data_IF_675132876460
#
_entry.id   IF_675132876460
#
_cell.length_a   1.000
_cell.length_b   1.000
_cell.length_c   1.000
_cell.angle_alpha   90.00
_cell.angle_beta   90.00
_cell.angle_gamma   90.00
#
_symmetry.space_group_name_H-M   'P 1'
#
loop_
_entity.id
_entity.type
_entity.pdbx_description
1 polymer ?
#
# COMPACT_ATOMS: atom_id res chain seq x y z
N UNK A 1 -62.57 -0.90 -18.04
CA UNK A 1 -60.82 -1.70 -18.15
C UNK A 1 -60.36 -1.39 -19.31
N UNK A 2 -58.97 -1.33 -18.96
CA UNK A 2 -58.17 -1.29 -19.56
C UNK A 2 -57.03 -1.89 -20.15
N UNK A 3 -57.08 -2.51 -21.49
CA UNK A 3 -55.98 -3.31 -21.91
C UNK A 3 -53.95 -3.21 -21.59
N UNK A 4 -53.30 -4.15 -21.06
CA UNK A 4 -51.78 -4.26 -20.49
C UNK A 4 -51.31 -2.94 -21.37
N UNK A 5 -51.55 -2.82 -23.00
CA UNK A 5 -50.82 -1.35 -22.99
C UNK A 5 -51.59 -0.48 -23.57
N UNK A 6 -52.93 0.00 -23.13
CA UNK A 6 -52.92 1.09 -22.16
C UNK A 6 -52.62 1.44 -21.01
N UNK A 7 -52.46 0.43 -20.01
CA UNK A 7 -52.85 0.65 -18.71
C UNK A 7 -51.07 0.83 -18.65
N UNK A 8 -50.24 0.21 -19.28
CA UNK A 8 -48.24 0.36 -19.35
C UNK A 8 -48.31 1.72 -19.38
N UNK A 9 -49.01 2.49 -21.05
CA UNK A 9 -49.05 4.26 -21.50
C UNK A 9 -49.27 4.81 -20.22
N UNK A 10 -50.36 4.59 -19.21
CA UNK A 10 -51.01 5.49 -18.02
C UNK A 10 -50.38 5.54 -17.37
N UNK A 11 -49.66 4.52 -17.07
CA UNK A 11 -48.53 4.30 -16.09
C UNK A 11 -47.57 5.00 -15.98
N UNK A 12 -47.02 4.69 -17.51
CA UNK A 12 -45.61 5.45 -17.97
C UNK A 12 -44.75 3.96 -17.68
N UNK A 13 -45.01 3.14 -18.39
CA UNK A 13 -44.12 1.77 -18.03
C UNK A 13 -44.46 0.69 -19.47
N UNK A 14 -43.34 -0.29 -19.32
CA UNK A 14 -43.45 -1.06 -20.89
C UNK A 14 -44.22 -2.13 -20.22
N UNK A 15 -45.15 -2.89 -21.00
CA UNK A 15 -46.31 -4.12 -20.78
C UNK A 15 -45.18 -5.50 -19.94
N UNK A 16 -43.63 -5.67 -20.33
CA UNK A 16 -43.28 -5.92 -19.43
C UNK A 16 -43.06 -6.06 -17.91
N UNK A 17 -43.08 -5.21 -17.88
CA UNK A 17 -42.94 -4.45 -15.75
C UNK A 17 -44.46 -5.08 -15.26
N UNK A 18 -45.65 -5.18 -15.91
CA UNK A 18 -46.77 -5.17 -15.41
C UNK A 18 -46.93 -6.63 -15.81
N UNK A 19 -46.05 -7.82 -16.47
CA UNK A 19 -46.62 -8.96 -16.74
C UNK A 19 -45.40 -9.82 -15.45
N UNK A 20 -44.28 -8.76 -15.47
CA UNK A 20 -43.34 -9.22 -14.24
C UNK A 20 -44.42 -9.04 -12.75
N UNK A 21 -44.74 -7.92 -12.64
CA UNK A 21 -45.80 -7.63 -11.81
C UNK A 21 -47.16 -8.88 -11.25
N UNK A 22 -47.76 -8.81 -12.53
CA UNK A 22 -48.63 -10.11 -12.17
C UNK A 22 -47.81 -11.28 -11.77
N UNK A 23 -46.80 -11.78 -12.66
CA UNK A 23 -46.13 -12.70 -11.82
C UNK A 23 -45.88 -13.10 -10.87
N UNK A 24 -45.02 -11.97 -10.73
CA UNK A 24 -44.54 -12.24 -8.76
C UNK A 24 -45.74 -11.97 -7.84
N UNK A 25 -46.82 -11.53 -8.01
CA UNK A 25 -48.02 -11.29 -7.11
C UNK A 25 -47.77 -10.03 -7.09
N UNK A 26 -47.66 -9.17 -7.28
CA UNK A 26 -46.95 -7.62 -6.81
C UNK A 26 -48.49 -6.32 -7.44
N UNK A 27 -48.65 -6.95 -8.50
CA UNK A 27 -49.81 -6.22 -9.08
C UNK A 27 -50.55 -6.78 -10.49
N UNK A 28 -51.81 -7.85 -10.05
CA UNK A 28 -52.62 -8.96 -10.42
C UNK A 28 -53.75 -8.10 -11.43
N UNK A 29 -53.92 -8.23 -12.39
CA UNK A 29 -54.77 -7.77 -13.47
C UNK A 29 -56.39 -8.28 -12.75
N UNK A 30 -57.24 -6.99 -13.24
CA UNK A 30 -58.56 -6.81 -12.38
C UNK A 30 -59.25 -7.72 -13.23
N UNK A 31 -58.58 -8.81 -14.40
CA UNK A 31 -59.36 -9.69 -15.54
C UNK A 31 -58.23 -10.36 -16.43
N UNK A 32 -58.12 -11.54 -16.79
CA UNK A 32 -57.32 -11.96 -17.20
C UNK A 32 -58.34 -13.02 -18.63
N UNK A 33 -58.80 -12.69 -19.90
CA UNK A 33 -59.18 -12.95 -20.83
C UNK A 33 -58.76 -14.93 -21.00
N UNK A 34 -59.82 -15.82 -20.28
CA UNK A 34 -59.84 -17.00 -20.46
C UNK A 34 -59.19 -17.45 -22.06
N UNK A 35 -59.44 -17.23 -23.28
CA UNK A 35 -59.56 -18.02 -24.50
C UNK A 35 -58.54 -17.54 -25.02
N UNK A 36 -58.00 -15.72 -24.96
CA UNK A 36 -57.00 -15.35 -25.37
C UNK A 36 -55.50 -14.83 -24.13
N UNK A 37 -55.61 -14.73 -23.19
CA UNK A 37 -54.82 -14.71 -22.03
C UNK A 37 -54.96 -12.72 -21.96
N UNK A 38 -55.03 -12.50 -22.60
CA UNK A 38 -55.10 -10.94 -22.93
C UNK A 38 -55.59 -10.28 -21.05
N UNK A 39 -54.57 -9.27 -20.87
CA UNK A 39 -54.98 -8.73 -19.33
C UNK A 39 -55.39 -7.63 -19.43
N UNK A 40 -56.53 -7.20 -18.62
CA UNK A 40 -57.19 -5.96 -18.59
C UNK A 40 -57.26 -5.44 -17.19
N UNK A 41 -56.80 -3.91 -17.23
CA UNK A 41 -56.85 -3.71 -15.67
C UNK A 41 -57.91 -2.56 -15.35
N UNK A 42 -57.84 -2.30 -14.04
CA UNK A 42 -59.28 -1.08 -13.78
C UNK A 42 -58.12 0.28 -13.98
N UNK A 43 -58.64 1.63 -13.67
CA UNK A 43 -57.92 2.91 -13.89
C UNK A 43 -57.58 3.32 -12.19
N UNK A 44 -58.60 2.75 -11.47
CA UNK A 44 -57.87 2.54 -9.82
C UNK A 44 -56.96 2.01 -9.12
N UNK A 45 -56.10 1.04 -10.21
CA UNK A 45 -55.28 0.46 -10.37
C UNK A 45 -54.12 0.93 -10.64
N UNK A 46 -54.26 1.89 -11.30
CA UNK A 46 -52.91 2.81 -11.18
C UNK A 46 -52.59 3.48 -10.18
N UNK A 47 -53.10 4.12 -8.70
CA UNK A 47 -52.58 4.38 -7.73
C UNK A 47 -51.77 3.39 -7.03
N UNK A 48 -52.23 2.11 -7.26
CA UNK A 48 -51.47 0.98 -6.79
C UNK A 48 -50.14 0.61 -7.38
N UNK A 49 -50.42 0.74 -8.61
CA UNK A 49 -49.22 1.27 -9.29
C UNK A 49 -48.09 1.93 -9.13
N UNK A 50 -48.50 3.27 -9.16
CA UNK A 50 -47.78 4.33 -8.56
C UNK A 50 -46.99 4.49 -6.76
N UNK A 51 -48.35 3.90 -5.88
CA UNK A 51 -47.46 3.25 -4.69
C UNK A 51 -46.48 2.32 -4.76
N UNK A 52 -46.62 1.30 -5.59
CA UNK A 52 -45.69 0.58 -5.56
C UNK A 52 -44.22 1.25 -6.26
N UNK A 53 -44.42 1.63 -7.19
CA UNK A 53 -43.33 1.95 -7.90
C UNK A 53 -42.05 3.26 -6.99
N UNK A 54 -43.15 4.02 -6.16
CA UNK A 54 -42.60 5.59 -4.68
C UNK A 54 -41.68 4.70 -4.26
N UNK A 55 -42.22 2.98 -3.76
CA UNK A 55 -41.41 2.71 -2.77
C UNK A 55 -40.20 1.64 -3.41
N UNK A 56 -40.31 1.38 -4.31
CA UNK A 56 -39.22 0.80 -4.82
C UNK A 56 -38.01 1.96 -5.39
N UNK A 57 -38.88 3.50 -5.80
CA UNK A 57 -37.77 4.29 -5.91
C UNK A 57 -37.35 4.38 -4.29
N UNK A 58 -37.48 4.23 -3.56
CA UNK A 58 -36.73 4.24 -2.09
C UNK A 58 -35.73 3.43 -1.50
N UNK A 59 -35.64 2.47 -2.62
CA UNK A 59 -35.09 1.36 -2.43
C UNK A 59 -35.74 0.78 -1.10
N UNK A 60 -36.96 0.26 -1.48
CA UNK A 60 -37.38 -1.06 -1.10
C UNK A 60 -37.73 -2.42 -1.47
N UNK A 61 -37.51 -3.49 -1.12
CA UNK A 61 -36.90 -4.69 -1.90
C UNK A 61 -38.77 -5.28 -2.07
N UNK A 62 -39.18 -5.90 -3.17
CA UNK A 62 -40.10 -6.68 -3.65
C UNK A 62 -40.74 -6.90 -2.53
N UNK A 63 -40.16 -8.13 -1.25
CA UNK A 63 -40.53 -8.19 -0.38
C UNK A 63 -41.28 -7.51 0.52
N UNK A 64 -40.70 -6.27 0.69
CA UNK A 64 -40.96 -5.36 1.58
C UNK A 64 -42.30 -4.58 1.05
N UNK A 65 -42.10 -4.23 0.01
CA UNK A 65 -43.20 -3.43 -1.18
C UNK A 65 -43.87 -4.25 -0.82
N UNK A 66 -44.11 -5.64 -1.04
CA UNK A 66 -45.36 -6.50 -0.54
C UNK A 66 -46.13 -6.74 0.67
N UNK A 67 -45.29 -6.78 1.37
CA UNK A 67 -45.91 -6.58 2.83
C UNK A 67 -46.35 -5.18 2.93
N UNK A 68 -46.21 -4.08 2.49
CA UNK A 68 -46.67 -2.62 2.68
C UNK A 68 -47.95 -2.65 1.39
N UNK A 69 -48.22 -2.68 0.72
CA UNK A 69 -49.40 -2.95 -0.44
C UNK A 69 -50.40 -3.47 1.05
N UNK A 70 -51.68 -2.86 0.81
CA UNK A 70 -52.64 -2.70 1.70
C UNK A 70 -52.62 -2.37 3.32
N UNK A 71 -51.35 -1.48 3.38
CA UNK A 71 -51.36 -1.43 4.91
C UNK A 71 -51.58 0.39 4.99
N UNK A 72 -52.49 0.65 5.67
CA UNK A 72 -52.52 2.08 6.09
C UNK A 72 -51.51 3.30 5.77
N UNK A 73 -51.88 4.39 5.76
CA UNK A 73 -50.84 5.16 5.70
C UNK A 73 -50.16 5.80 6.76
N UNK A 74 -50.09 5.78 7.40
CA UNK A 74 -49.27 5.78 9.10
C UNK A 74 -48.31 4.92 9.30
N UNK A 75 -48.38 3.79 8.84
CA UNK A 75 -48.10 2.31 9.00
C UNK A 75 -46.83 2.22 7.75
N UNK A 76 -46.75 2.81 6.89
CA UNK A 76 -46.55 2.91 5.51
C UNK A 76 -45.09 4.49 5.33
N UNK A 77 -45.92 5.41 6.05
CA UNK A 77 -45.08 6.66 6.54
C UNK A 77 -43.90 5.82 7.73
N UNK A 78 -44.19 5.10 8.53
CA UNK A 78 -43.40 4.56 9.75
C UNK A 78 -42.44 3.87 8.72
N UNK A 79 -42.91 2.86 7.81
CA UNK A 79 -41.32 2.26 7.26
C UNK A 79 -40.89 3.38 6.81
N UNK A 80 -41.19 4.20 6.01
CA UNK A 80 -39.91 5.25 5.57
C UNK A 80 -38.87 6.04 6.19
N UNK A 81 -39.76 5.96 7.71
CA UNK A 81 -38.84 6.72 8.58
C UNK A 81 -37.80 5.69 9.15
N UNK A 82 -38.22 4.52 9.42
CA UNK A 82 -37.12 3.40 9.11
C UNK A 82 -36.35 3.14 8.44
N UNK A 83 -36.48 3.21 7.13
CA UNK A 83 -35.89 3.24 6.16
C UNK A 83 -35.00 4.27 5.51
N UNK A 84 -35.29 5.85 6.33
CA UNK A 84 -34.44 6.82 6.41
C UNK A 84 -33.28 6.77 7.27
N UNK A 85 -33.57 6.20 8.86
CA UNK A 85 -32.76 5.49 9.60
C UNK A 85 -31.74 4.35 9.56
N UNK A 86 -32.18 3.61 8.59
CA UNK A 86 -31.16 2.66 8.20
C UNK A 86 -30.12 3.17 7.44
N UNK A 87 -31.00 4.22 6.45
CA UNK A 87 -29.67 4.57 5.35
C UNK A 87 -29.00 5.86 5.70
N UNK A 88 -29.30 6.72 6.86
CA UNK A 88 -28.24 7.34 7.65
C UNK A 88 -27.28 6.43 8.44
N UNK A 89 -27.78 5.56 9.02
CA UNK A 89 -26.48 4.48 10.13
C UNK A 89 -26.00 3.82 8.84
N UNK A 90 -26.12 3.20 7.40
CA UNK A 90 -25.24 2.67 6.32
C UNK A 90 -24.13 4.22 5.82
N UNK A 91 -24.66 5.23 5.95
CA UNK A 91 -24.08 6.80 5.37
C UNK A 91 -22.81 6.54 6.58
N UNK A 92 -23.48 6.80 7.86
CA UNK A 92 -22.24 6.71 9.07
C UNK A 92 -21.29 5.97 8.74
N UNK A 93 -21.42 4.39 8.72
CA UNK A 93 -20.95 3.52 8.78
C UNK A 93 -19.87 3.80 7.81
N UNK A 94 -20.27 3.86 6.52
CA UNK A 94 -19.52 3.96 4.98
C UNK A 94 -18.57 5.61 5.90
N UNK A 95 -19.04 7.04 6.46
CA UNK A 95 -17.86 7.76 6.64
C UNK A 95 -16.84 7.59 7.60
N UNK A 96 -17.12 6.76 8.67
CA UNK A 96 -16.16 6.22 9.41
C UNK A 96 -15.13 5.32 9.45
N UNK A 97 -15.49 4.29 7.99
CA UNK A 97 -14.82 3.60 6.94
C UNK A 97 -13.30 4.77 6.20
N UNK A 98 -14.53 5.52 5.86
CA UNK A 98 -13.60 6.17 4.70
C UNK A 98 -12.30 7.41 5.87
N UNK A 99 -12.83 7.66 6.87
CA UNK A 99 -11.84 8.52 7.77
C UNK A 99 -10.81 7.68 8.36
N UNK A 100 -10.74 6.20 8.81
CA UNK A 100 -9.92 5.80 8.98
C UNK A 100 -9.09 5.13 8.04
N UNK A 101 -9.49 5.13 6.82
CA UNK A 101 -8.82 4.11 5.38
C UNK A 101 -7.85 6.06 5.37
N UNK A 102 -8.41 6.74 5.73
CA UNK A 102 -7.77 8.17 4.98
C UNK A 102 -6.24 8.14 6.12
N UNK A 103 -6.59 8.02 7.33
CA UNK A 103 -5.41 8.29 8.81
C UNK A 103 -4.69 6.98 8.52
N UNK A 104 -4.88 5.74 7.72
CA UNK A 104 -4.13 5.13 7.74
C UNK A 104 -2.93 5.05 6.58
N UNK A 105 -3.82 5.91 5.74
CA UNK A 105 -2.95 6.09 4.27
C UNK A 105 -1.84 7.32 4.80
N UNK A 106 -2.26 8.62 5.59
CA UNK A 106 -2.03 9.45 6.25
C UNK A 106 -0.54 9.61 6.86
N UNK A 107 -0.55 8.40 7.57
CA UNK A 107 0.24 7.37 8.65
C UNK A 107 1.43 6.66 8.28
N UNK A 108 0.96 6.14 7.21
CA UNK A 108 2.13 5.30 6.10
C UNK A 108 2.97 6.04 5.19
N UNK A 109 2.22 7.57 4.53
CA UNK A 109 2.96 8.46 4.26
C UNK A 109 3.73 9.29 5.13
N UNK A 110 3.56 9.28 6.62
CA UNK A 110 4.32 10.00 7.02
C UNK A 110 5.34 9.53 7.77
N UNK A 111 5.37 7.96 8.03
CA UNK A 111 6.33 7.09 8.06
C UNK A 111 7.27 7.30 7.38
N UNK A 112 6.79 6.84 6.22
CA UNK A 112 7.68 6.74 4.77
C UNK A 112 8.82 8.07 4.46
N UNK A 113 7.77 9.15 5.07
CA UNK A 113 8.61 10.78 4.82
C UNK A 113 9.32 10.62 5.92
N UNK A 114 9.47 10.61 7.68
CA UNK A 114 10.23 10.01 8.31
C UNK A 114 11.43 9.28 8.00
N UNK A 115 11.14 8.53 7.45
CA UNK A 115 12.33 7.21 7.70
C UNK A 115 13.38 8.24 6.11
N UNK A 116 13.02 8.55 5.44
CA UNK A 116 13.03 9.58 4.17
C UNK A 116 13.72 10.92 4.08
N UNK A 117 13.89 11.87 5.14
CA UNK A 117 13.74 12.57 5.66
C UNK A 117 15.33 11.89 6.57
N UNK A 118 15.51 11.16 7.67
CA UNK A 118 16.20 10.64 8.13
C UNK A 118 17.37 10.40 7.24
N UNK A 119 17.20 9.69 6.04
CA UNK A 119 18.48 9.24 5.09
C UNK A 119 19.18 10.70 4.20
N UNK A 120 17.97 11.25 3.92
CA UNK A 120 18.16 12.73 3.62
C UNK A 120 19.73 13.58 4.39
N UNK A 121 19.02 13.57 5.28
CA UNK A 121 19.84 13.94 6.75
C UNK A 121 21.28 13.63 7.12
N UNK A 122 21.25 12.59 6.99
CA UNK A 122 22.63 11.20 6.74
C UNK A 122 23.48 11.93 5.57
N UNK A 123 22.56 11.96 4.49
CA UNK A 123 23.67 12.45 3.45
C UNK A 123 24.28 13.63 3.13
N UNK A 124 23.43 14.43 3.81
CA UNK A 124 23.28 16.11 4.15
C UNK A 124 24.91 15.95 4.94
N UNK A 125 25.11 15.05 5.74
CA UNK A 125 26.73 15.26 6.81
C UNK A 125 28.18 15.17 6.37
N UNK A 126 28.70 15.98 6.16
CA UNK A 126 29.92 15.88 5.89
C UNK A 126 31.10 14.60 6.78
N UNK A 127 30.96 14.66 7.97
CA UNK A 127 31.83 13.64 8.50
C UNK A 127 31.12 12.32 8.07
N UNK A 128 30.21 12.08 7.70
CA UNK A 128 29.52 11.02 7.03
C UNK A 128 30.80 10.44 5.93
N UNK A 129 30.90 11.45 4.78
CA UNK A 129 31.70 11.42 3.45
C UNK A 129 33.38 10.80 4.05
N UNK A 130 33.74 11.86 5.02
CA UNK A 130 34.58 11.35 5.43
C UNK A 130 35.10 10.04 6.47
N UNK A 131 34.69 9.69 6.59
CA UNK A 131 34.80 8.51 7.19
C UNK A 131 34.81 7.21 5.70
N UNK A 132 34.34 7.95 4.67
CA UNK A 132 34.61 7.09 3.32
C UNK A 132 36.12 7.48 2.65
N UNK A 133 36.49 8.36 3.18
CA UNK A 133 37.72 8.84 2.71
C UNK A 133 37.05 9.68 1.51
N UNK A 134 36.17 10.25 1.82
CA UNK A 134 35.98 11.11 0.09
C UNK A 134 35.62 12.06 0.77
N UNK A 135 36.38 13.56 0.08
CA UNK A 135 36.25 14.34 0.28
C UNK A 135 34.75 15.30 0.03
N UNK A 136 34.40 16.13 -0.12
CA UNK A 136 33.10 16.83 -0.21
C UNK A 136 33.30 17.85 -1.25
N UNK A 137 34.48 18.69 -0.95
CA UNK A 137 35.11 19.72 -1.78
C UNK A 137 35.97 19.00 -3.36
N UNK A 138 36.21 17.70 -3.00
CA UNK A 138 37.23 16.97 -4.04
C UNK A 138 36.24 16.14 -4.74
N UNK A 139 35.71 14.89 -4.41
CA UNK A 139 34.36 14.20 -4.44
C UNK A 139 33.14 14.53 -5.23
N UNK A 140 32.86 15.57 -5.24
CA UNK A 140 31.30 16.36 -5.40
C UNK A 140 30.51 16.00 -6.17
N UNK A 141 31.56 15.04 -7.46
CA UNK A 141 30.27 13.99 -8.41
C UNK A 141 30.03 12.76 -8.08
N UNK A 142 30.55 12.14 -7.01
CA UNK A 142 30.34 11.27 -6.56
C UNK A 142 29.14 11.67 -5.70
N UNK A 143 29.45 12.42 -4.68
CA UNK A 143 28.57 12.81 -3.91
C UNK A 143 27.06 12.93 -4.19
N UNK A 144 27.53 13.95 -5.70
CA UNK A 144 25.60 14.18 -6.14
C UNK A 144 25.32 12.95 -7.11
N UNK A 145 26.08 11.92 -7.24
CA UNK A 145 25.25 10.68 -8.08
C UNK A 145 25.25 10.02 -7.22
N UNK A 146 25.53 9.92 -6.17
CA UNK A 146 25.02 9.16 -4.53
C UNK A 146 23.76 9.68 -4.22
N UNK A 147 23.50 10.99 -4.39
CA UNK A 147 22.27 11.80 -4.03
C UNK A 147 21.11 11.35 -4.85
N UNK A 148 21.72 11.71 -6.00
CA UNK A 148 20.52 11.51 -7.01
C UNK A 148 19.91 9.80 -7.66
N UNK A 149 20.83 8.89 -7.36
CA UNK A 149 20.57 7.58 -7.07
C UNK A 149 19.20 7.47 -5.93
N UNK A 150 19.86 7.55 -4.69
CA UNK A 150 19.23 8.01 -3.77
C UNK A 150 17.44 8.10 -3.98
N UNK A 151 17.63 9.73 -4.23
CA UNK A 151 16.30 9.80 -4.45
C UNK A 151 15.34 9.20 -5.28
N UNK A 152 15.81 8.73 -6.26
CA UNK A 152 15.12 8.03 -7.87
C UNK A 152 14.78 6.81 -6.77
N UNK A 153 15.59 6.10 -6.15
CA UNK A 153 15.26 4.84 -5.40
C UNK A 153 14.22 4.90 -3.80
N UNK A 154 14.60 5.35 -3.78
CA UNK A 154 13.67 6.35 -2.57
C UNK A 154 11.78 6.70 -3.06
N UNK A 155 11.88 7.90 -4.45
CA UNK A 155 11.09 7.52 -5.41
C UNK A 155 10.28 6.09 -5.67
N UNK A 156 10.61 5.22 -5.76
CA UNK A 156 10.35 3.99 -6.09
C UNK A 156 9.53 3.66 -5.27
N UNK A 157 10.34 3.01 -3.81
CA UNK A 157 9.82 2.75 -2.72
C UNK A 157 8.65 3.70 -2.16
N UNK A 158 8.16 5.08 -2.37
CA UNK A 158 7.15 5.71 -2.32
C UNK A 158 5.83 5.31 -3.36
N UNK A 159 6.52 4.38 -4.28
CA UNK A 159 5.24 4.14 -5.73
C UNK A 159 5.05 2.95 -5.17
N UNK A 160 5.89 1.89 -5.02
CA UNK A 160 5.75 0.81 -4.99
C UNK A 160 5.93 -0.68 -3.61
N UNK A 161 6.25 0.31 -2.69
CA UNK A 161 6.28 0.07 -1.18
C UNK A 161 7.82 -0.91 -0.85
N UNK A 162 8.14 -0.46 0.12
CA UNK A 162 8.98 -0.99 0.72
C UNK A 162 9.21 -1.81 1.91
N UNK A 163 9.61 -2.85 2.53
CA UNK A 163 9.87 -3.11 3.80
C UNK A 163 11.24 -3.02 4.58
N UNK A 164 10.99 -2.34 5.55
CA UNK A 164 11.93 -1.98 6.28
C UNK A 164 11.94 -2.60 7.88
N UNK A 165 13.34 -2.79 8.44
CA UNK A 165 13.75 -3.11 9.37
C UNK A 165 14.74 -2.66 10.34
N UNK A 166 14.41 -2.10 11.10
CA UNK A 166 15.70 -1.76 12.39
C UNK A 166 15.97 -2.35 13.18
N UNK A 167 17.29 -2.48 13.19
CA UNK A 167 18.25 -3.39 14.66
C UNK A 167 18.83 -2.72 15.73
N UNK A 168 18.36 -2.50 16.67
CA UNK A 168 18.88 -1.62 17.65
C UNK A 168 19.41 -2.52 19.07
N UNK A 169 20.54 -2.14 19.77
CA UNK A 169 20.28 -2.99 20.76
C UNK A 169 19.68 -4.77 21.30
N UNK A 170 19.97 -5.60 20.48
CA UNK A 170 19.54 -6.64 19.95
C UNK A 170 17.85 -6.90 20.08
N UNK A 171 17.29 -5.97 19.12
CA UNK A 171 15.85 -6.06 19.03
C UNK A 171 15.14 -5.69 17.84
N UNK A 172 14.69 -6.10 16.72
CA UNK A 172 14.40 -6.07 15.98
C UNK A 172 12.81 -5.65 15.68
N UNK A 173 13.01 -4.39 14.68
CA UNK A 173 11.74 -3.21 14.65
C UNK A 173 11.45 -3.36 12.71
N UNK A 174 10.14 -3.72 12.61
CA UNK A 174 10.12 -4.38 11.53
C UNK A 174 8.90 -3.73 11.05
N UNK A 175 8.59 -3.08 9.79
CA UNK A 175 7.68 -2.06 9.41
C UNK A 175 7.87 -0.83 9.14
N UNK A 176 7.34 0.20 8.34
CA UNK A 176 7.68 1.34 8.30
C UNK A 176 6.83 2.49 9.48
N UNK A 177 6.04 1.95 9.75
CA UNK A 177 5.26 2.86 11.14
C UNK A 177 6.45 2.63 12.56
N UNK A 178 6.69 1.48 12.78
CA UNK A 178 7.54 1.07 13.82
C UNK A 178 8.70 1.77 13.93
N UNK A 179 9.26 1.28 12.46
CA UNK A 179 10.42 1.29 12.06
C UNK A 179 10.58 3.67 11.97
N UNK A 180 9.64 4.30 11.99
CA UNK A 180 9.32 5.93 11.76
C UNK A 180 9.58 6.30 13.35
N UNK A 181 8.56 5.46 14.13
CA UNK A 181 8.54 5.75 15.73
C UNK A 181 9.78 5.87 16.05
N UNK A 182 10.67 4.78 15.71
CA UNK A 182 11.97 4.47 16.61
C UNK A 182 12.87 5.16 16.17
N UNK A 183 12.79 6.31 14.83
CA UNK A 183 13.91 7.67 13.94
C UNK A 183 13.37 8.82 15.01
N UNK A 184 11.64 9.07 15.31
CA UNK A 184 11.47 10.16 15.88
C UNK A 184 11.71 10.36 17.55
N UNK A 185 12.01 9.17 18.11
CA UNK A 185 12.34 8.67 19.74
C UNK A 185 14.15 8.80 19.39
N UNK A 186 14.72 8.95 18.71
CA UNK A 186 15.85 9.12 18.69
C UNK A 186 16.77 8.04 19.00
N UNK A 187 16.09 7.05 18.57
CA UNK A 187 17.13 5.39 19.38
C UNK A 187 18.12 5.30 18.07
N UNK A 188 17.86 6.02 16.51
CA UNK A 188 18.66 5.48 15.78
C UNK A 188 19.82 6.46 15.76
N UNK A 189 20.15 7.26 16.69
CA UNK A 189 21.84 7.87 16.91
C UNK A 189 22.36 6.46 17.40
N UNK A 190 21.67 5.61 17.64
CA UNK A 190 22.77 4.17 18.14
C UNK A 190 22.60 2.81 17.53
N UNK A 191 21.51 2.90 16.37
CA UNK A 191 20.85 2.10 15.55
C UNK A 191 22.23 1.45 15.08
N UNK A 192 22.27 0.02 15.11
CA UNK A 192 23.96 -1.29 14.75
C UNK A 192 23.38 -0.92 13.29
N UNK A 193 22.10 -1.12 12.79
CA UNK A 193 21.64 -1.21 11.47
C UNK A 193 20.33 -0.99 10.98
N UNK A 194 20.38 -0.73 9.90
CA UNK A 194 18.67 -0.41 9.15
C UNK A 194 18.76 -1.26 7.86
N UNK A 195 17.83 -1.80 7.77
CA UNK A 195 17.83 -2.90 6.29
C UNK A 195 16.52 -2.24 5.68
N UNK A 196 16.43 -1.72 4.58
CA UNK A 196 15.47 -1.23 3.47
C UNK A 196 15.67 -2.18 2.51
N UNK A 197 14.05 -2.91 1.88
CA UNK A 197 14.00 -3.84 0.94
C UNK A 197 13.00 -4.03 0.18
N UNK A 198 13.01 -4.23 -1.08
CA UNK A 198 11.30 -4.15 -2.01
C UNK A 198 10.81 -5.34 -1.80
N UNK A 199 11.41 -6.70 -1.08
CA UNK A 199 10.75 -8.03 -1.04
C UNK A 199 10.69 -8.04 0.25
N UNK A 200 9.59 -9.08 0.89
CA UNK A 200 9.09 -9.23 1.63
C UNK A 200 9.72 -10.53 2.21
N UNK A 201 11.74 -10.61 2.65
CA UNK A 201 12.57 -11.70 2.52
C UNK A 201 13.14 -11.32 4.58
N UNK A 202 13.04 -12.56 4.77
CA UNK A 202 13.45 -12.76 6.29
C UNK A 202 15.06 -11.95 5.70
N UNK A 203 15.76 -10.87 5.92
CA UNK A 203 17.03 -11.13 5.86
C UNK A 203 17.85 -11.67 6.58
N UNK A 204 18.14 -12.94 6.14
CA UNK A 204 19.03 -13.65 7.20
C UNK A 204 20.38 -12.78 7.34
N UNK A 205 20.64 -12.66 8.86
CA UNK A 205 22.07 -12.16 9.40
C UNK A 205 23.18 -13.20 9.04
N UNK A 206 23.29 -14.66 8.43
CA UNK A 206 24.29 -15.40 8.10
C UNK A 206 24.60 -15.43 6.48
N UNK A 207 26.11 -14.43 6.67
CA UNK A 207 26.45 -14.85 4.81
C UNK A 207 25.36 -16.57 4.77
N UNK A 208 25.35 -16.66 3.62
CA UNK A 208 24.21 -17.77 2.88
C UNK A 208 25.82 -19.15 3.16
N UNK A 209 25.54 -20.07 3.51
CA UNK A 209 26.52 -21.09 2.99
C UNK A 209 26.20 -21.70 1.52
N UNK A 210 27.74 -21.69 0.72
CA UNK A 210 27.98 -21.25 -0.66
C UNK A 210 28.05 -20.01 -1.19
N UNK A 211 27.86 -19.02 -0.43
CA UNK A 211 28.51 -17.73 -1.03
C UNK A 211 30.10 -17.99 -1.18
N UNK A 212 30.49 -16.98 -2.72
CA UNK A 212 31.53 -16.69 -2.80
C UNK A 212 32.19 -15.57 -3.16
N UNK A 213 33.64 -15.41 -2.80
CA UNK A 213 33.70 -14.26 -3.08
C UNK A 213 34.11 -13.88 -4.35
N UNK A 214 33.40 -12.65 -4.63
CA UNK A 214 33.83 -11.65 -6.22
C UNK A 214 34.64 -10.75 -5.66
N UNK A 215 34.80 -10.34 -5.16
CA UNK A 215 35.84 -9.26 -4.81
C UNK A 215 35.68 -8.52 -3.59
N UNK A 216 37.28 -7.85 -2.96
CA UNK A 216 37.94 -7.44 -1.39
C UNK A 216 38.60 -6.89 -1.98
N UNK A 217 38.96 -5.57 -0.91
CA UNK A 217 39.84 -4.63 -0.47
C UNK A 217 39.97 -4.15 1.12
N UNK A 218 40.87 -4.52 1.45
CA UNK A 218 41.73 -3.70 2.49
C UNK A 218 41.78 -2.35 2.88
N UNK A 219 41.28 -1.99 3.55
CA UNK A 219 41.70 -0.63 4.36
C UNK A 219 40.31 0.53 3.53
N UNK A 220 39.57 1.96 4.11
CA UNK A 220 38.66 2.59 4.04
C UNK A 220 39.37 3.40 2.37
N UNK A 221 40.45 3.99 2.22
CA UNK A 221 41.27 4.37 1.49
C UNK A 221 40.83 4.05 -0.25
N UNK A 222 40.98 2.55 -0.20
CA UNK A 222 40.13 1.96 -1.50
C UNK A 222 38.81 2.14 -1.72
N UNK A 223 37.37 2.33 -0.71
CA UNK A 223 36.66 2.00 -1.15
C UNK A 223 36.03 3.60 -2.11
N UNK A 224 36.89 4.38 -2.06
CA UNK A 224 36.53 5.16 -2.81
C UNK A 224 36.63 4.55 -4.21
N UNK A 225 37.80 4.30 -4.94
CA UNK A 225 38.22 3.60 -5.90
C UNK A 225 37.62 2.52 -6.26
N UNK A 226 36.72 1.91 -4.65
CA UNK A 226 36.03 0.91 -5.50
C UNK A 226 34.56 1.81 -6.17
N UNK A 227 33.52 2.83 -5.28
CA UNK A 227 32.41 3.25 -5.35
C UNK A 227 32.61 3.87 -6.86
N UNK A 228 33.60 4.68 -7.67
CA UNK A 228 34.19 4.87 -8.87
C UNK A 228 33.84 3.90 -9.95
N UNK A 229 34.62 2.56 -9.57
CA UNK A 229 34.44 1.33 -10.55
C UNK A 229 33.37 0.11 -9.70
N UNK A 230 32.36 0.54 -9.17
CA UNK A 230 31.04 -0.72 -9.04
C UNK A 230 31.33 -1.23 -9.93
N UNK A 231 31.23 -2.87 -9.60
CA UNK A 231 31.09 -3.86 -10.16
C UNK A 231 29.48 -4.13 -11.17
N UNK A 232 29.17 -3.71 -12.36
CA UNK A 232 27.58 -4.35 -12.52
C UNK A 232 27.24 -5.77 -11.87
N UNK A 233 26.16 -5.94 -10.75
CA UNK A 233 25.46 -6.87 -10.33
C UNK A 233 24.94 -7.62 -11.04
N UNK A 234 24.27 -7.23 -12.56
CA UNK A 234 22.76 -8.07 -13.06
C UNK A 234 23.01 -9.24 -12.76
N UNK A 235 21.48 -10.11 -13.11
CA UNK A 235 22.13 -11.34 -13.36
C UNK A 235 21.04 -12.37 -12.36
N UNK A 236 19.74 -11.73 -11.70
CA UNK A 236 18.65 -11.79 -10.51
C UNK A 236 19.21 -12.82 -9.87
N UNK A 237 20.92 -12.75 -8.99
CA UNK A 237 21.20 -13.26 -8.62
C UNK A 237 21.56 -12.77 -7.10
N UNK A 238 21.75 -13.33 -5.89
CA UNK A 238 21.72 -12.54 -4.52
C UNK A 238 23.04 -12.23 -4.87
N UNK A 239 23.24 -11.00 -4.20
CA UNK A 239 24.70 -10.41 -4.05
C UNK A 239 24.95 -10.00 -2.22
N UNK A 240 25.83 -9.97 -1.52
CA UNK A 240 26.32 -9.71 -0.11
C UNK A 240 27.75 -9.31 0.15
N UNK A 241 27.26 -7.80 0.60
CA UNK A 241 28.22 -7.05 1.36
C UNK A 241 28.84 -7.56 2.48
N UNK A 242 29.67 -7.43 2.90
CA UNK A 242 30.67 -7.65 3.93
C UNK A 242 31.56 -7.03 4.32
N UNK A 243 31.17 -5.90 5.36
CA UNK A 243 32.02 -5.15 6.14
C UNK A 243 32.57 -5.51 7.33
N UNK A 244 34.06 -5.40 7.31
CA UNK A 244 34.66 -5.36 8.94
C UNK A 244 35.26 -4.09 9.15
N UNK A 245 34.77 -4.00 10.56
CA UNK A 245 35.77 -2.61 10.88
C UNK A 245 36.13 -2.61 12.23
N UNK A 246 37.44 -2.03 12.38
CA UNK A 246 38.04 -1.51 13.54
C UNK A 246 37.48 -1.39 14.74
N UNK A 247 37.58 -2.01 15.51
CA UNK A 247 37.35 -1.50 16.83
C UNK A 247 37.74 0.21 17.45
N UNK A 248 36.74 1.19 17.49
CA UNK A 248 36.93 2.53 18.18
C UNK A 248 36.65 3.38 16.70
N UNK A 249 36.77 2.83 15.54
CA UNK A 249 36.25 3.44 14.51
C UNK A 249 34.63 4.31 14.70
N UNK A 250 35.05 5.20 14.52
CA UNK A 250 33.44 6.53 14.94
C UNK A 250 32.29 5.95 14.66
N UNK A 251 31.98 5.73 16.09
CA UNK A 251 30.36 4.87 16.66
C UNK A 251 29.03 5.28 15.64
N UNK A 252 28.77 5.24 14.47
CA UNK A 252 27.80 5.60 13.59
C UNK A 252 27.59 4.59 12.19
N UNK A 253 27.90 3.06 12.66
CA UNK A 253 28.08 2.20 12.18
C UNK A 253 26.62 1.87 11.64
N UNK A 254 25.79 2.08 11.66
CA UNK A 254 24.07 2.16 10.36
C UNK A 254 24.99 3.13 8.79
N UNK A 255 24.94 3.81 9.03
CA UNK A 255 25.15 4.75 8.03
C UNK A 255 25.90 4.46 6.68
N UNK A 256 26.95 3.80 6.97
CA UNK A 256 28.24 3.42 6.15
C UNK A 256 27.45 1.98 5.12
N UNK A 257 27.12 1.27 6.10
CA UNK A 257 26.30 -0.54 5.06
C UNK A 257 25.13 0.41 4.69
N UNK A 258 24.08 1.73 5.04
CA UNK A 258 22.89 1.79 4.14
C UNK A 258 23.40 2.74 3.52
N UNK A 259 24.18 3.50 3.37
CA UNK A 259 24.65 3.81 1.94
C UNK A 259 25.38 3.15 0.82
N UNK A 260 25.98 2.51 1.35
CA UNK A 260 26.19 1.33 -0.07
C UNK A 260 25.27 0.27 -0.44
N UNK A 261 24.24 0.05 0.31
CA UNK A 261 23.27 -0.57 -0.20
C UNK A 261 22.19 0.35 -0.73
N UNK A 262 22.44 1.52 -0.80
CA UNK A 262 21.55 2.48 -1.53
C UNK A 262 22.24 2.65 -2.86
N UNK A 263 23.82 2.94 -2.93
CA UNK A 263 24.24 3.36 -4.21
C UNK A 263 24.07 1.76 -4.84
N UNK A 264 24.53 0.83 -4.45
CA UNK A 264 24.31 -0.45 -4.80
C UNK A 264 22.91 -0.60 -5.34
N UNK A 265 21.73 -0.44 -4.74
CA UNK A 265 20.52 -0.73 -5.52
C UNK A 265 20.05 -0.41 -6.88
N UNK A 266 20.44 1.01 -6.37
CA UNK A 266 20.16 2.32 -7.28
C UNK A 266 20.85 2.39 -8.77
N UNK A 267 22.15 1.22 -8.51
CA UNK A 267 22.93 1.31 -9.80
C UNK A 267 22.24 -0.41 -10.28
N UNK A 268 21.97 -0.85 -9.52
CA UNK A 268 21.79 -3.13 -10.07
C UNK A 268 20.33 -3.08 -10.53
N UNK A 269 20.13 -2.79 -11.92
CA UNK A 269 19.22 -3.36 -12.31
C UNK A 269 18.52 -4.99 -11.83
N UNK A 270 19.34 -5.71 -10.97
CA UNK A 270 18.95 -6.48 -10.07
C UNK A 270 17.38 -7.19 -9.40
N UNK A 271 17.14 -5.40 -8.72
CA UNK A 271 16.15 -5.80 -8.11
C UNK A 271 14.75 -5.94 -9.29
N UNK A 272 14.85 -5.53 -9.95
CA UNK A 272 13.83 -5.89 -11.24
C UNK A 272 13.41 -7.13 -11.82
N UNK A 273 14.60 -7.94 -11.57
CA UNK A 273 14.73 -9.49 -12.17
C UNK A 273 14.67 -10.38 -11.08
N UNK A 274 13.96 -10.18 -9.61
CA UNK A 274 14.59 -11.23 -8.97
C UNK A 274 15.39 -11.44 -7.81
N UNK A 275 16.52 -10.95 -8.37
CA UNK A 275 17.85 -10.81 -7.25
C UNK A 275 17.39 -9.69 -5.86
N UNK A 276 18.55 -10.25 -4.62
CA UNK A 276 18.82 -9.50 -3.46
C UNK A 276 19.57 -8.56 -3.92
N UNK A 277 19.90 -7.89 -2.57
CA UNK A 277 21.18 -6.77 -1.98
C UNK A 277 20.92 -7.18 -0.72
N UNK A 278 21.83 -7.77 0.05
CA UNK A 278 22.27 -7.81 1.56
C UNK A 278 23.35 -7.18 2.22
N UNK A 279 23.34 -6.59 3.43
CA UNK A 279 24.89 -5.83 3.49
C UNK A 279 24.83 -6.14 5.03
N UNK A 280 26.22 -6.93 5.50
CA UNK A 280 26.37 -7.00 6.78
C UNK A 280 27.83 -6.16 7.37
N UNK A 281 27.91 -5.60 8.76
CA UNK A 281 29.15 -5.26 9.45
C UNK A 281 29.86 -5.96 10.33
N UNK A 282 30.79 -6.63 10.40
CA UNK A 282 31.24 -7.42 11.91
C UNK A 282 32.30 -6.42 12.31
N UNK A 283 33.14 -6.57 13.63
CA UNK A 283 34.24 -5.94 13.90
C UNK A 283 35.53 -6.54 13.30
N UNK A 284 36.43 -6.14 12.67
CA UNK A 284 37.80 -6.80 11.81
C UNK A 284 38.92 -7.16 13.31
N UNK A 285 39.17 -8.14 12.64
CA UNK A 285 40.25 -9.18 13.82
C UNK A 285 41.55 -8.42 13.87
N UNK A 286 41.91 -7.89 12.70
CA UNK A 286 43.56 -7.05 12.32
C UNK A 286 43.89 -5.75 12.19
N UNK A 287 42.64 -4.98 12.71
CA UNK A 287 42.98 -3.88 13.43
C UNK A 287 42.12 -2.90 11.82
N UNK A 288 42.29 -3.30 10.60
CA UNK A 288 41.71 -2.95 9.14
C UNK A 288 40.34 -3.02 9.12
N UNK A 289 39.88 -2.00 8.41
CA UNK A 289 38.34 -2.20 7.50
C UNK A 289 38.44 -2.60 5.87
N UNK A 290 37.56 -3.80 6.17
CA UNK A 290 37.74 -4.45 4.85
C UNK A 290 36.23 -4.07 4.34
N UNK A 291 36.27 -4.53 2.66
CA UNK A 291 34.99 -4.31 2.12
C UNK A 291 34.96 -5.53 1.16
N UNK A 292 34.10 -6.96 1.11
CA UNK A 292 34.17 -8.13 0.12
C UNK A 292 32.70 -7.68 -0.54
N UNK A 293 32.55 -8.40 -1.57
CA UNK A 293 31.72 -8.70 -1.99
C UNK A 293 31.51 -10.48 -2.37
N UNK A 294 29.99 -10.34 -2.36
CA UNK A 294 30.00 -12.25 -2.08
C UNK A 294 28.69 -12.29 -2.99
N UNK A 295 28.67 -13.47 -4.49
CA UNK A 295 27.44 -14.12 -4.38
C UNK A 295 27.56 -14.48 -4.12
N UNK A 296 25.98 -15.55 -4.33
CA UNK A 296 25.18 -16.74 -4.58
C UNK A 296 24.48 -17.57 -5.49
#
# INVERSE_FOLDING_TARGET
MITIQGFARLCGCNTQTLRYYDRIGLLAPARVDEWTGYRYYEEEQAMLFVRIRNLQQADFSIEEIKSLLGRNDDYVLAAFDRKVEEQKQKLAKIREIQRAYLEEIMEMRNAVNTIMDYVERKLDNPALWQEFGLDSQGDTQIIAKVHEVLTDWLAQCRAEGANVSLFTDNREFSGLKNVAEQIESGALDHAERLVLSRENREYEDTILEGAHRIFARDGWEHVSDWLKNVPDLGGGKEHYFHFRVREGSPVTDGGFPTMLLAVMAARNHAMSEGGGITCRVDLSNDGINHVSLMEK
#
